data_IF_979648911047
#
_entry.id   IF_979648911047
#
_cell.length_a   1.000
_cell.length_b   1.000
_cell.length_c   1.000
_cell.angle_alpha   90.00
_cell.angle_beta   90.00
_cell.angle_gamma   90.00
#
_symmetry.space_group_name_H-M   'P 1'
#
loop_
_entity.id
_entity.type
_entity.pdbx_description
1 polymer ?
#
# COMPACT_ATOMS: atom_id res chain seq x y z
N UNK A 1 -3.96 12.28 -1.30
CA UNK A 1 -3.23 12.92 -2.01
C UNK A 1 -2.07 13.93 -1.02
N UNK A 2 -2.68 14.53 -0.06
CA UNK A 2 -1.76 15.48 0.52
C UNK A 2 -0.12 14.75 0.65
N UNK A 3 -0.75 13.19 1.61
CA UNK A 3 0.32 12.70 1.98
C UNK A 3 1.59 12.38 1.48
N UNK A 4 1.21 11.58 0.17
CA UNK A 4 2.45 11.83 -0.75
C UNK A 4 3.05 12.44 -1.23
N UNK A 5 2.76 13.66 -1.44
CA UNK A 5 3.47 14.78 -2.29
C UNK A 5 4.60 15.22 -0.79
N UNK A 6 4.06 14.76 0.21
CA UNK A 6 4.89 15.80 1.32
C UNK A 6 6.12 14.34 1.58
N UNK A 7 5.59 12.86 1.63
CA UNK A 7 6.86 12.20 1.15
C UNK A 7 8.24 12.31 0.20
N UNK A 8 7.51 12.35 -1.07
CA UNK A 8 8.00 12.38 -2.01
C UNK A 8 8.62 13.98 -2.06
N UNK A 9 8.22 15.02 -1.62
CA UNK A 9 8.75 16.25 -1.49
C UNK A 9 10.13 15.89 -0.65
N UNK A 10 9.92 15.24 0.98
CA UNK A 10 10.99 15.20 2.09
C UNK A 10 12.12 14.33 0.77
N UNK A 11 11.55 13.59 0.16
CA UNK A 11 13.06 12.67 -0.39
C UNK A 11 13.62 13.09 -1.58
N UNK A 12 12.93 14.72 -2.38
CA UNK A 12 13.56 15.19 -3.14
C UNK A 12 14.22 16.14 -2.64
N UNK A 13 13.68 16.92 -1.60
CA UNK A 13 14.93 17.59 -0.77
C UNK A 13 16.49 16.78 -0.36
N UNK A 14 16.32 15.38 0.24
CA UNK A 14 17.44 15.06 0.99
C UNK A 14 18.33 14.54 -0.82
N UNK A 15 17.43 14.34 -1.99
CA UNK A 15 18.69 13.95 -2.85
C UNK A 15 19.22 15.23 -3.56
N UNK A 16 18.44 16.72 -3.72
CA UNK A 16 19.10 17.64 -3.98
C UNK A 16 19.86 18.18 -2.69
N UNK A 17 20.38 17.37 -1.64
CA UNK A 17 20.86 18.19 -0.32
C UNK A 17 20.60 19.08 0.10
N UNK A 18 19.00 19.61 0.02
CA UNK A 18 18.63 21.04 0.47
C UNK A 18 18.18 20.37 1.58
N UNK A 19 18.41 18.77 2.53
CA UNK A 19 17.93 18.24 3.92
C UNK A 19 19.00 17.44 4.03
N UNK A 20 19.45 17.44 5.04
CA UNK A 20 19.90 15.99 5.90
C UNK A 20 19.12 14.73 5.90
N UNK A 21 19.48 13.45 5.68
CA UNK A 21 18.83 12.77 6.22
C UNK A 21 18.31 12.31 7.28
N UNK A 22 19.07 12.86 8.53
CA UNK A 22 18.90 12.88 10.13
C UNK A 22 17.82 13.54 9.77
N UNK A 23 17.83 14.92 9.37
CA UNK A 23 17.03 15.95 9.62
C UNK A 23 15.65 15.52 8.79
N UNK A 24 15.23 14.60 7.91
CA UNK A 24 14.25 14.01 7.20
C UNK A 24 13.81 12.77 8.27
N UNK A 25 14.48 12.00 8.65
CA UNK A 25 14.08 11.08 9.16
C UNK A 25 13.47 11.13 10.59
N UNK A 26 14.03 12.74 11.42
CA UNK A 26 13.68 13.40 12.31
C UNK A 26 11.85 14.03 11.73
N UNK A 27 11.76 14.45 11.01
CA UNK A 27 10.54 14.72 10.33
C UNK A 27 9.33 13.56 9.88
N UNK A 28 9.87 12.75 9.85
CA UNK A 28 9.03 11.11 9.92
C UNK A 28 8.15 10.70 11.30
N UNK A 29 9.31 11.65 12.15
CA UNK A 29 8.61 10.80 13.21
C UNK A 29 7.25 11.60 14.16
N UNK A 30 7.31 13.16 13.43
CA UNK A 30 6.36 13.85 13.79
C UNK A 30 4.45 13.29 12.73
N UNK A 31 4.61 12.54 12.01
CA UNK A 31 3.81 11.98 11.45
C UNK A 31 3.04 10.45 11.81
N UNK A 32 1.98 10.62 11.48
CA UNK A 32 1.22 9.46 11.62
C UNK A 32 1.74 8.37 11.15
N UNK A 33 1.26 7.45 11.65
CA UNK A 33 1.97 6.05 10.88
C UNK A 33 1.79 5.58 9.85
N UNK A 34 0.61 5.67 8.70
CA UNK A 34 0.49 5.74 7.55
C UNK A 34 1.53 6.98 6.75
N UNK A 35 1.45 7.84 7.37
CA UNK A 35 2.11 8.96 6.62
C UNK A 35 4.03 8.46 6.92
N UNK A 36 4.25 8.08 7.91
CA UNK A 36 5.82 7.88 8.20
C UNK A 36 5.87 6.64 7.79
N UNK A 37 5.01 5.52 7.63
CA UNK A 37 5.51 4.53 6.87
C UNK A 37 5.80 4.58 5.12
N UNK A 38 5.26 5.46 4.73
CA UNK A 38 5.26 6.03 3.43
C UNK A 38 6.59 6.99 3.25
N UNK A 39 6.65 8.05 3.80
CA UNK A 39 7.84 8.86 3.99
C UNK A 39 9.16 7.84 3.77
N UNK A 40 8.98 6.79 5.14
CA UNK A 40 10.37 6.36 5.17
C UNK A 40 10.16 4.81 4.11
N UNK A 41 9.22 4.29 3.29
CA UNK A 41 9.61 4.01 2.02
C UNK A 41 9.91 4.65 0.70
N UNK A 42 10.00 6.00 0.51
CA UNK A 42 10.18 7.03 -0.48
C UNK A 42 12.28 7.27 0.22
N UNK A 43 12.22 7.20 1.77
CA UNK A 43 13.64 7.66 1.94
C UNK A 43 14.38 6.46 1.57
N UNK A 44 14.26 5.42 1.86
CA UNK A 44 14.47 4.08 1.98
C UNK A 44 15.80 3.89 0.85
N UNK A 45 15.46 4.22 -0.51
CA UNK A 45 16.39 4.14 -1.88
C UNK A 45 17.23 5.26 -2.19
N UNK A 46 17.43 6.34 -1.24
CA UNK A 46 18.70 7.09 -0.98
C UNK A 46 19.62 6.68 0.01
N UNK A 47 19.21 6.12 1.04
CA UNK A 47 20.05 5.36 1.54
C UNK A 47 20.85 4.03 1.74
N UNK A 48 22.37 3.92 2.06
CA UNK A 48 22.80 3.00 1.45
C UNK A 48 23.46 1.71 2.98
N UNK A 49 23.55 0.88 2.35
CA UNK A 49 24.39 -0.13 3.55
C UNK A 49 23.32 -0.31 4.92
N UNK A 50 23.79 -0.23 5.96
CA UNK A 50 22.79 -0.92 7.15
C UNK A 50 21.63 0.26 7.40
N UNK A 51 21.93 1.26 7.06
CA UNK A 51 20.78 2.68 7.17
C UNK A 51 19.90 2.48 6.58
N UNK A 52 19.91 1.96 5.44
CA UNK A 52 19.20 1.41 4.21
C UNK A 52 18.21 0.40 4.93
N UNK A 53 19.01 -0.87 5.40
CA UNK A 53 17.93 -2.12 6.30
C UNK A 53 17.66 -1.19 7.35
N UNK A 54 17.82 -0.31 8.29
CA UNK A 54 17.23 -0.08 9.35
C UNK A 54 16.18 0.46 9.20
N UNK A 55 16.28 1.66 8.22
CA UNK A 55 14.37 2.19 7.47
C UNK A 55 14.00 1.57 6.99
N UNK A 56 14.13 0.49 6.25
CA UNK A 56 13.43 -0.42 6.02
C UNK A 56 12.48 -1.45 6.63
N UNK A 57 13.21 -1.64 7.72
CA UNK A 57 12.68 -2.64 8.94
C UNK A 57 11.59 -1.44 9.80
N UNK A 58 12.23 -0.45 9.87
CA UNK A 58 11.29 0.57 10.35
C UNK A 58 9.77 0.94 9.92
N UNK A 59 10.35 0.77 8.68
CA UNK A 59 8.78 1.26 7.43
C UNK A 59 7.60 0.30 7.73
N UNK A 60 8.47 -1.43 7.55
CA UNK A 60 7.58 -2.38 7.53
C UNK A 60 7.08 -2.16 8.65
N UNK A 61 7.55 -2.25 10.00
CA UNK A 61 7.16 -2.62 11.51
C UNK A 61 5.98 -1.27 11.98
N UNK A 62 6.45 0.13 11.39
CA UNK A 62 5.34 1.25 11.70
C UNK A 62 4.23 0.96 10.27
N UNK A 63 4.14 0.19 9.39
CA UNK A 63 3.31 -0.42 8.23
C UNK A 63 2.22 -1.84 9.30
N UNK A 64 3.11 -2.04 9.85
CA UNK A 64 2.20 -3.01 10.30
C UNK A 64 1.59 -2.90 11.81
N UNK A 65 1.88 -1.74 12.18
CA UNK A 65 1.07 -0.72 13.61
C UNK A 65 0.21 -0.17 12.82
N UNK A 66 -0.54 -0.04 11.78
CA UNK A 66 -1.37 0.81 10.86
C UNK A 66 -2.51 0.03 11.17
N UNK A 67 -3.83 0.25 11.55
CA UNK A 67 -5.01 0.01 12.08
C UNK A 67 -5.92 -0.37 10.94
N UNK A 68 -5.89 0.97 9.91
CA UNK A 68 -6.73 0.48 8.48
C UNK A 68 -6.30 -0.16 8.13
N UNK A 69 -6.97 -1.38 7.29
CA UNK A 69 -6.49 -2.25 6.84
C UNK A 69 -6.19 -2.00 5.39
N UNK A 70 -6.52 -1.14 4.52
CA UNK A 70 -6.27 -0.37 3.02
C UNK A 70 -5.36 0.24 3.45
N UNK A 71 -4.89 0.93 4.62
CA UNK A 71 -3.67 1.84 3.99
C UNK A 71 -2.58 0.99 4.73
N UNK A 72 -2.98 -0.13 5.51
CA UNK A 72 -1.66 -1.09 5.78
C UNK A 72 -1.22 -1.64 4.39
N UNK A 73 -2.38 -2.42 3.92
CA UNK A 73 -2.39 -3.34 3.14
C UNK A 73 -1.32 -2.71 1.77
N UNK A 74 -1.81 -1.18 1.55
CA UNK A 74 -1.10 -0.20 0.45
C UNK A 74 0.31 0.16 0.87
N UNK A 75 0.72 0.40 2.04
CA UNK A 75 2.16 0.67 3.13
C UNK A 75 2.41 -0.40 2.85
N UNK A 76 2.29 -2.08 3.15
CA UNK A 76 2.74 -3.24 3.04
C UNK A 76 3.48 -3.65 1.14
N UNK A 77 2.36 -2.87 0.68
CA UNK A 77 2.64 -3.65 -0.53
C UNK A 77 3.84 -2.62 -1.64
N UNK A 78 3.82 -1.32 -1.22
CA UNK A 78 4.76 -0.03 -1.24
C UNK A 78 6.27 -0.37 -0.79
N UNK A 79 6.53 -1.54 0.18
CA UNK A 79 7.96 -1.54 0.36
C UNK A 79 8.16 -2.83 0.28
N UNK A 80 7.24 -3.88 -0.23
CA UNK A 80 7.59 -4.94 -1.09
C UNK A 80 8.66 -4.91 -2.15
N UNK A 81 8.27 -3.86 -3.21
CA UNK A 81 9.43 -3.89 -3.93
C UNK A 81 11.12 -3.74 -3.80
N UNK A 82 11.35 -3.08 -2.60
CA UNK A 82 12.21 -2.34 -2.12
C UNK A 82 13.14 -3.92 -1.30
N UNK A 83 12.36 -4.56 -1.07
CA UNK A 83 13.15 -5.79 -0.36
C UNK A 83 13.46 -6.94 -1.58
N UNK A 84 14.38 -8.03 -1.10
CA UNK A 84 14.75 -8.72 -1.97
C UNK A 84 14.95 -10.15 -0.94
N UNK A 85 14.63 -11.19 -2.46
CA UNK A 85 14.56 -12.44 -1.57
C UNK A 85 13.36 -13.43 -1.20
N UNK A 86 13.91 -13.95 -0.05
CA UNK A 86 12.52 -13.85 0.88
C UNK A 86 11.58 -12.78 1.35
N UNK A 87 12.34 -12.19 1.96
CA UNK A 87 11.47 -11.05 2.76
C UNK A 87 10.44 -10.42 1.57
N UNK A 88 11.04 -10.05 0.11
CA UNK A 88 9.97 -9.39 -0.71
C UNK A 88 8.66 -10.70 -0.95
N UNK A 89 9.17 -11.43 -0.87
CA UNK A 89 7.76 -13.17 -0.88
C UNK A 89 7.24 -12.78 0.04
N UNK A 90 7.53 -12.61 1.44
CA UNK A 90 6.93 -12.76 2.86
C UNK A 90 5.75 -11.26 2.90
N UNK A 91 6.51 -10.27 2.99
CA UNK A 91 5.90 -8.91 2.55
C UNK A 91 4.95 -8.60 1.76
N UNK A 92 4.66 -9.41 0.43
CA UNK A 92 4.26 -9.56 -0.76
C UNK A 92 2.64 -10.22 -0.22
N UNK A 93 2.83 -11.73 0.63
CA UNK A 93 2.05 -11.88 0.61
C UNK A 93 1.65 -11.88 1.87
N UNK A 94 2.04 -11.49 2.83
CA UNK A 94 1.31 -10.63 4.10
C UNK A 94 0.23 -8.93 3.71
N UNK A 95 1.10 -8.71 2.92
CA UNK A 95 0.25 -7.38 2.10
C UNK A 95 -1.32 -8.31 1.13
N UNK A 96 -1.19 -9.24 0.43
CA UNK A 96 -2.50 -9.83 0.12
C UNK A 96 -3.29 -10.12 0.75
N UNK A 97 -2.71 -11.22 2.15
CA UNK A 97 -3.93 -11.53 3.41
C UNK A 97 -4.35 -10.66 3.79
N UNK A 98 -3.74 -9.21 3.58
CA UNK A 98 -4.15 -7.86 4.20
C UNK A 98 -5.34 -7.24 3.67
N UNK A 99 -5.02 -7.54 2.54
CA UNK A 99 -6.29 -6.84 1.38
C UNK A 99 -7.24 -7.91 1.34
N UNK A 100 -6.92 -9.12 1.81
CA UNK A 100 -8.20 -9.82 1.58
C UNK A 100 -9.29 -9.56 2.27
N UNK A 101 -8.82 -9.31 3.72
CA UNK A 101 -9.39 -8.94 5.01
C UNK A 101 -10.42 -7.96 4.98
N UNK A 102 -10.01 -6.94 3.95
CA UNK A 102 -10.39 -5.57 3.95
C UNK A 102 -12.14 -5.98 3.53
N UNK A 103 -12.61 -5.33 4.09
CA UNK A 103 -14.12 -5.27 4.62
C UNK A 103 -15.45 -4.62 3.29
N UNK A 104 -14.29 -3.46 2.94
CA UNK A 104 -14.69 -2.50 2.00
C UNK A 104 -14.43 -3.03 0.79
N UNK A 105 -15.71 -3.66 -0.25
CA UNK A 105 -15.07 -4.44 -1.37
C UNK A 105 -14.28 -3.60 -2.40
N UNK A 106 -14.62 -2.15 -2.28
CA UNK A 106 -14.43 -1.56 -3.86
C UNK A 106 -13.01 -1.13 -3.50
N UNK A 107 -12.34 -1.18 -2.35
CA UNK A 107 -10.92 -0.90 -1.42
C UNK A 107 -10.30 -2.55 -1.87
N UNK A 108 -10.91 -3.03 -0.97
CA UNK A 108 -9.98 -4.89 -1.65
C UNK A 108 -9.99 -5.01 -3.40
N UNK A 109 -10.84 -4.57 -4.03
CA UNK A 109 -10.64 -5.10 -5.24
C UNK A 109 -9.46 -4.30 -5.62
N UNK A 110 -9.39 -3.49 -5.46
CA UNK A 110 -8.60 -2.32 -5.75
C UNK A 110 -6.67 -2.48 -5.54
N UNK A 111 -7.01 -2.69 -3.88
CA UNK A 111 -6.01 -3.28 -3.29
C UNK A 111 -5.16 -4.50 -4.19
N UNK A 112 -5.67 -5.17 -4.03
CA UNK A 112 -5.72 -6.49 -5.31
C UNK A 112 -5.36 -6.59 -6.43
N UNK A 113 -5.77 -5.69 -7.16
CA UNK A 113 -5.19 -4.99 -8.08
C UNK A 113 -3.92 -4.57 -8.47
N UNK A 114 -3.47 -4.02 -7.59
CA UNK A 114 -2.17 -2.83 -7.63
C UNK A 114 -1.14 -3.92 -6.93
N UNK A 115 -1.46 -4.88 -6.25
CA UNK A 115 -0.31 -6.29 -6.11
C UNK A 115 -0.12 -7.30 -7.07
N UNK A 116 -1.11 -7.12 -8.19
CA UNK A 116 -0.95 -8.18 -9.21
C UNK A 116 0.65 -7.96 -10.00
N UNK A 117 0.56 -6.64 -10.31
CA UNK A 117 1.99 -6.30 -11.30
C UNK A 117 3.02 -6.57 -10.38
N UNK A 118 3.41 -6.95 -8.87
CA UNK A 118 4.67 -7.70 -8.04
C UNK A 118 4.54 -9.12 -8.38
N UNK A 119 3.34 -9.67 -8.63
CA UNK A 119 3.18 -11.09 -8.42
C UNK A 119 3.71 -11.61 -10.05
N UNK A 120 3.97 -13.21 -10.11
CA UNK A 120 4.62 -13.73 -11.14
C UNK A 120 3.68 -15.09 -11.56
N UNK A 121 3.34 -15.49 -13.03
CA UNK A 121 3.06 -16.51 -13.44
C UNK A 121 1.74 -17.01 -12.84
N UNK A 122 1.30 -18.00 -12.13
CA UNK A 122 -0.14 -18.30 -11.64
C UNK A 122 -0.90 -17.75 -10.60
N UNK A 123 0.25 -16.98 -9.77
CA UNK A 123 -0.37 -16.07 -8.37
C UNK A 123 -1.14 -14.94 -9.10
N UNK A 124 -0.47 -14.30 -10.18
CA UNK A 124 -0.88 -12.69 -10.77
C UNK A 124 -1.96 -13.39 -11.21
N UNK A 125 -2.27 -14.38 -11.79
CA UNK A 125 -3.13 -14.64 -12.62
C UNK A 125 -4.36 -15.27 -11.48
N UNK A 126 -4.34 -15.47 -10.27
CA UNK A 126 -5.31 -16.06 -9.79
C UNK A 126 -6.16 -14.41 -9.02
N UNK A 127 -5.07 -13.69 -8.20
CA UNK A 127 -4.72 -12.07 -7.61
C UNK A 127 -5.91 -11.28 -8.49
N UNK A 128 -5.88 -11.81 -9.96
CA UNK A 128 -6.08 -10.48 -10.66
C UNK A 128 -7.68 -10.99 -10.81
N UNK A 129 -8.05 -12.57 -11.05
CA UNK A 129 -9.42 -13.08 -11.21
C UNK A 129 -9.91 -13.01 -10.00
N UNK A 130 -9.41 -12.61 -9.04
CA UNK A 130 -9.87 -12.58 -7.14
C UNK A 130 -10.74 -11.16 -7.12
N UNK A 131 -9.86 -10.03 -7.67
CA UNK A 131 -10.20 -8.94 -7.65
C UNK A 131 -11.28 -8.19 -8.92
N UNK A 132 -11.26 -8.80 -10.18
CA UNK A 132 -12.25 -8.46 -10.92
C UNK A 132 -13.85 -9.68 -10.57
N UNK A 133 -13.40 -10.93 -9.44
CA UNK A 133 -14.93 -11.16 -9.49
C UNK A 133 -15.80 -10.56 -7.95
N UNK A 134 -14.71 -9.82 -7.10
CA UNK A 134 -15.16 -8.51 -6.35
C UNK A 134 -15.92 -7.41 -7.03
N UNK A 135 -14.92 -6.89 -8.19
CA UNK A 135 -15.51 -6.05 -9.04
C UNK A 135 -16.79 -6.31 -9.41
N UNK A 136 -17.40 -7.34 -10.09
CA UNK A 136 -18.31 -7.88 -11.04
C UNK A 136 -19.44 -7.96 -9.74
N UNK A 137 -19.27 -8.52 -8.78
CA UNK A 137 -19.92 -8.55 -7.33
C UNK A 137 -20.61 -7.22 -7.18
N UNK A 138 -19.74 -6.22 -7.16
CA UNK A 138 -20.29 -5.29 -6.54
C UNK A 138 -21.03 -4.19 -7.95
N UNK A 139 -20.86 -4.42 -9.31
CA UNK A 139 -21.25 -4.20 -10.68
C UNK A 139 -22.89 -4.36 -10.06
N UNK A 140 -22.91 -5.74 -10.00
CA UNK A 140 -24.22 -6.33 -9.99
C UNK A 140 -24.92 -6.08 -8.68
N UNK A 141 -24.26 -5.88 -7.45
CA UNK A 141 -25.32 -5.02 -6.68
C UNK A 141 -25.74 -3.83 -6.75
N UNK A 142 -24.89 -2.92 -7.57
CA UNK A 142 -26.06 -1.42 -8.53
C UNK A 142 -26.45 -1.78 -9.00
N UNK A 143 -26.05 -2.56 -9.83
CA UNK A 143 -27.73 -2.88 -10.94
C UNK A 143 -29.04 -3.53 -10.54
N UNK A 144 -29.00 -4.11 -9.57
CA UNK A 144 -30.16 -4.44 -8.61
C UNK A 144 -30.29 -3.35 -8.04
N UNK A 145 -29.54 -2.80 -7.18
CA UNK A 145 -30.54 -1.18 -6.24
C UNK A 145 -31.20 -0.41 -7.27
N UNK A 146 -30.46 -0.03 -8.75
CA UNK A 146 -30.58 1.04 -9.44
C UNK A 146 -32.18 0.53 -9.92
N UNK A 147 -32.29 -0.88 -10.46
CA UNK A 147 -33.69 -1.69 -10.55
C UNK A 147 -34.84 -1.33 -9.70
N UNK A 148 -34.33 -1.60 -8.54
CA UNK A 148 -35.38 -1.58 -7.48
C UNK A 148 -36.13 0.28 -7.21
N UNK A 149 -34.86 0.97 -7.13
CA UNK A 149 -35.26 2.49 -7.35
C UNK A 149 -35.81 3.26 -8.21
N UNK A 150 -35.69 2.17 -9.72
CA UNK A 150 -36.32 2.77 -10.59
C UNK A 150 -38.18 2.20 -10.81
N UNK A 151 -38.25 1.53 -9.75
CA UNK A 151 -39.71 1.08 -9.74
C UNK A 151 -40.34 1.32 -9.03
N UNK A 152 -41.05 2.80 -9.45
CA UNK A 152 -42.28 3.48 -8.55
C UNK A 152 -43.17 2.04 -8.36
N UNK A 153 -43.70 1.79 -7.32
CA UNK A 153 -45.09 1.65 -7.10
C UNK A 153 -46.01 1.04 -8.23
N UNK A 154 -46.03 -0.42 -8.54
CA UNK A 154 -47.39 -0.81 -8.78
C UNK A 154 -48.61 -0.39 -8.35
#
# INVERSE_FOLDING_TARGET
>A
MESNYAAELLAELVRHSLLSIDQALHLTELKEDEDKAHALSVLAPQLSGEERSHVLNEALDVARTISNEPNRADALAALAPQLSGEEHSHVLNEALDVARTISDEQHRARTLAALAPQLSGEERSRVLNEALDVARTIRDEWHRARTLRRSPHS
#
